data_IF_884348741171
#
_entry.id   IF_884348741171
#
_cell.length_a   1.000
_cell.length_b   1.000
_cell.length_c   1.000
_cell.angle_alpha   90.00
_cell.angle_beta   90.00
_cell.angle_gamma   90.00
#
_symmetry.space_group_name_H-M   'P 1'
#
loop_
_entity.id
_entity.type
_entity.pdbx_description
1 polymer ?
#
# COMPACT_ATOMS: atom_id res chain seq x y z
N UNK A 1 5.76 16.54 -4.09
CA UNK A 1 7.35 16.09 -4.14
C UNK A 1 7.07 14.98 -5.67
N UNK A 2 8.13 15.09 -6.54
CA UNK A 2 8.49 14.46 -7.44
C UNK A 2 9.89 13.88 -8.08
N UNK A 3 9.98 12.91 -8.66
CA UNK A 3 11.37 12.50 -9.31
C UNK A 3 11.24 13.52 -10.49
N UNK A 4 12.76 13.86 -10.31
CA UNK A 4 13.36 14.79 -11.17
C UNK A 4 13.18 15.08 -12.48
N UNK A 5 13.02 13.35 -13.22
CA UNK A 5 13.06 12.69 -14.15
C UNK A 5 11.54 12.93 -14.89
N UNK A 6 10.74 13.10 -13.53
CA UNK A 6 9.07 13.08 -13.91
C UNK A 6 8.70 13.91 -14.29
N UNK A 7 9.28 14.89 -13.52
CA UNK A 7 8.33 16.41 -13.18
C UNK A 7 7.55 16.78 -14.71
N UNK A 8 7.99 16.97 -15.79
CA UNK A 8 7.81 17.43 -17.20
C UNK A 8 6.42 16.01 -17.49
N UNK A 9 6.75 14.96 -17.64
CA UNK A 9 5.53 14.35 -17.95
C UNK A 9 4.53 14.15 -16.84
N UNK A 10 4.61 14.22 -15.95
CA UNK A 10 3.88 14.81 -14.62
C UNK A 10 2.90 15.38 -14.74
N UNK A 11 3.74 16.99 -15.38
CA UNK A 11 2.79 18.35 -15.61
C UNK A 11 1.98 17.85 -16.84
N UNK A 12 2.39 17.57 -18.04
CA UNK A 12 1.77 17.16 -19.33
C UNK A 12 0.31 15.99 -18.93
N UNK A 13 0.96 15.11 -17.95
CA UNK A 13 -0.51 14.15 -18.10
C UNK A 13 -1.92 14.78 -16.93
N UNK A 14 -0.99 15.81 -16.42
CA UNK A 14 -1.64 16.38 -15.03
C UNK A 14 -2.67 17.61 -15.79
N UNK A 15 -1.94 18.24 -17.50
CA UNK A 15 -2.47 19.14 -17.68
C UNK A 15 -2.14 20.13 -16.42
N UNK A 16 -1.36 20.53 -15.83
CA UNK A 16 -0.88 21.48 -15.00
C UNK A 16 0.40 21.98 -15.61
N UNK A 17 0.63 23.60 -14.89
CA UNK A 17 1.53 24.33 -15.69
C UNK A 17 2.45 24.15 -13.82
N UNK A 18 3.82 24.54 -13.99
CA UNK A 18 4.78 24.43 -12.78
C UNK A 18 5.83 24.82 -13.16
N UNK A 19 6.43 24.91 -11.85
CA UNK A 19 8.16 25.36 -12.13
C UNK A 19 8.70 24.73 -10.33
N UNK A 20 9.93 24.18 -11.14
CA UNK A 20 10.64 23.21 -9.52
C UNK A 20 11.37 24.47 -9.26
N UNK A 21 10.80 24.51 -7.65
CA UNK A 21 11.51 25.63 -6.86
C UNK A 21 12.26 25.17 -5.80
N UNK A 22 12.47 24.05 -5.59
CA UNK A 22 13.82 23.52 -5.18
C UNK A 22 13.77 22.16 -5.54
N UNK A 23 15.64 21.45 -4.92
CA UNK A 23 15.51 19.94 -5.66
C UNK A 23 16.19 19.25 -4.18
N UNK A 24 15.90 18.12 -4.23
CA UNK A 24 16.58 17.29 -2.74
C UNK A 24 16.88 16.09 -3.38
N UNK A 25 17.69 14.81 -2.44
CA UNK A 25 17.50 13.26 -2.62
C UNK A 25 16.58 12.98 -1.81
N UNK A 26 16.19 11.36 -2.70
CA UNK A 26 15.43 10.90 -1.65
C UNK A 26 15.65 10.78 -0.18
N UNK A 27 16.88 10.49 0.19
CA UNK A 27 17.50 9.55 1.69
C UNK A 27 17.26 11.23 2.35
N UNK A 28 17.24 12.88 1.85
CA UNK A 28 17.20 13.89 2.36
C UNK A 28 15.73 13.90 2.93
N UNK A 29 14.85 13.29 2.61
CA UNK A 29 13.28 13.79 3.05
C UNK A 29 12.71 11.93 3.83
N UNK A 30 14.12 11.42 4.18
CA UNK A 30 13.47 9.65 4.96
C UNK A 30 13.06 10.57 6.48
N UNK A 31 12.24 9.56 6.94
CA UNK A 31 10.87 10.26 7.66
C UNK A 31 10.58 11.11 7.70
N UNK A 32 10.65 12.19 6.99
CA UNK A 32 9.61 13.31 6.71
C UNK A 32 7.83 13.12 7.36
N UNK A 33 7.59 13.40 7.98
CA UNK A 33 6.04 13.16 7.49
C UNK A 33 5.00 13.91 6.76
N UNK A 34 4.32 13.07 6.49
CA UNK A 34 2.94 13.61 5.42
C UNK A 34 1.68 13.64 6.79
N UNK A 35 0.43 14.49 6.76
CA UNK A 35 -0.48 14.41 7.13
C UNK A 35 -1.35 14.28 6.13
N UNK A 36 -2.46 12.92 6.43
CA UNK A 36 -2.75 12.18 5.59
C UNK A 36 -4.40 13.05 4.80
N UNK A 37 -4.77 13.12 4.01
CA UNK A 37 -6.02 14.21 3.48
C UNK A 37 -6.91 14.24 4.40
N UNK A 38 -8.09 13.45 4.88
CA UNK A 38 -8.98 13.21 5.52
C UNK A 38 -9.09 12.25 7.26
N UNK A 39 -7.89 11.45 7.06
CA UNK A 39 -7.77 11.01 8.86
C UNK A 39 -7.02 11.78 9.20
N UNK A 40 -6.80 11.65 10.73
CA UNK A 40 -5.71 12.24 11.77
C UNK A 40 -4.23 11.39 11.96
N UNK A 41 -3.97 11.46 10.69
CA UNK A 41 -2.84 10.38 10.99
C UNK A 41 -1.41 11.25 9.81
N UNK A 42 -0.33 10.55 10.27
CA UNK A 42 0.98 11.09 9.79
C UNK A 42 1.45 9.61 8.87
N UNK A 43 2.02 10.08 7.85
CA UNK A 43 2.29 9.07 6.78
C UNK A 43 4.16 9.38 6.56
N UNK A 44 4.96 8.68 7.12
CA UNK A 44 6.27 9.31 7.13
C UNK A 44 6.99 8.47 5.94
N UNK A 45 7.64 9.15 5.40
CA UNK A 45 8.77 8.71 4.21
C UNK A 45 9.35 7.66 4.30
N UNK A 46 9.86 6.20 3.83
CA UNK A 46 10.72 5.55 3.74
C UNK A 46 11.57 5.49 2.74
N UNK A 47 12.66 4.88 2.54
CA UNK A 47 13.43 4.36 1.85
C UNK A 47 13.19 3.07 1.29
N UNK A 48 13.32 2.56 -0.10
CA UNK A 48 13.16 1.79 -0.49
C UNK A 48 13.78 1.09 -1.94
N UNK A 49 14.00 0.27 -2.20
CA UNK A 49 15.15 0.48 -3.54
C UNK A 49 14.20 -0.49 -4.66
N UNK A 50 13.10 -0.82 -4.05
CA UNK A 50 12.31 -1.68 -5.45
C UNK A 50 11.26 0.62 -5.71
N UNK A 51 11.55 0.98 -5.46
CA UNK A 51 10.74 2.44 -6.05
C UNK A 51 12.04 3.02 -7.39
N UNK A 52 10.80 2.65 -8.64
CA UNK A 52 11.91 3.09 -10.14
C UNK A 52 11.31 4.33 -10.05
N UNK A 53 12.34 5.15 -10.83
CA UNK A 53 12.37 6.61 -11.37
C UNK A 53 11.42 6.22 -13.13
N UNK A 54 11.55 5.20 -13.64
CA UNK A 54 10.79 5.20 -15.25
C UNK A 54 9.05 5.26 -15.24
N UNK A 55 8.21 4.85 -13.61
CA UNK A 55 6.94 5.27 -13.44
C UNK A 55 6.76 5.86 -12.69
N UNK A 56 5.49 6.43 -12.79
CA UNK A 56 4.53 6.87 -11.62
C UNK A 56 5.18 8.78 -11.48
N UNK A 57 4.99 8.64 -10.23
CA UNK A 57 6.25 9.92 -9.41
C UNK A 57 7.19 9.99 -8.96
N UNK A 58 7.91 8.59 -9.15
CA UNK A 58 9.04 8.61 -8.49
C UNK A 58 8.65 8.53 -6.86
N UNK A 59 7.24 8.30 -6.15
CA UNK A 59 6.89 8.54 -4.79
C UNK A 59 5.79 7.39 -4.64
N UNK A 60 5.89 6.58 -4.17
CA UNK A 60 5.05 4.99 -3.79
C UNK A 60 4.14 5.25 -2.43
N UNK A 61 3.44 5.05 -2.86
CA UNK A 61 2.04 5.12 -1.14
C UNK A 61 2.17 3.44 -1.03
N UNK A 62 2.89 3.19 0.13
CA UNK A 62 2.70 2.13 0.98
C UNK A 62 1.56 1.38 1.68
N UNK A 63 1.25 0.34 1.12
CA UNK A 63 0.11 -0.52 2.42
C UNK A 63 0.53 -1.88 3.00
N UNK A 64 1.28 -1.95 4.21
CA UNK A 64 1.94 -3.20 4.50
C UNK A 64 1.03 -4.37 4.69
N UNK A 65 -0.31 -3.58 4.91
CA UNK A 65 -1.40 -4.94 4.46
C UNK A 65 -1.70 -5.74 3.69
N UNK A 66 -1.64 -4.91 2.16
CA UNK A 66 -1.80 -5.25 0.80
C UNK A 66 -0.51 -5.43 -0.19
N UNK A 67 0.82 -5.67 0.73
CA UNK A 67 1.50 -5.72 -0.43
C UNK A 67 2.97 -6.07 0.23
N UNK A 68 3.51 -7.45 -0.33
CA UNK A 68 5.07 -7.80 0.43
C UNK A 68 5.68 -6.67 0.79
N UNK A 69 6.25 -6.12 -0.38
CA UNK A 69 7.22 -5.24 -0.44
C UNK A 69 7.01 -3.77 0.55
N UNK A 70 5.97 -3.72 0.59
CA UNK A 70 5.09 -3.02 1.99
C UNK A 70 5.52 -2.91 3.21
N UNK A 71 5.02 -4.63 3.33
CA UNK A 71 5.20 -5.21 4.54
C UNK A 71 6.74 -5.10 4.92
N UNK A 72 7.26 -5.71 4.13
CA UNK A 72 8.78 -5.65 4.28
C UNK A 72 9.71 -4.18 4.50
N UNK A 73 9.70 -3.23 3.89
CA UNK A 73 9.89 -1.84 4.40
C UNK A 73 9.52 -1.79 5.43
N UNK A 74 7.93 -1.40 6.13
CA UNK A 74 7.42 -1.38 6.81
C UNK A 74 8.02 -1.81 8.55
N UNK A 75 8.18 -3.39 7.84
CA UNK A 75 9.19 -3.72 9.04
C UNK A 75 10.77 -3.28 9.14
N UNK A 76 10.88 -2.92 7.93
CA UNK A 76 12.47 -2.34 8.35
C UNK A 76 12.38 -1.35 8.76
N UNK A 77 11.95 -0.30 9.36
CA UNK A 77 11.69 0.43 9.68
C UNK A 77 11.23 0.42 11.00
N UNK A 78 10.64 -0.80 11.53
CA UNK A 78 10.31 -0.87 13.13
C UNK A 78 8.85 -1.01 12.91
N UNK A 79 8.30 -0.95 12.25
CA UNK A 79 6.76 -1.19 12.67
C UNK A 79 5.90 -2.96 13.16
N UNK A 80 5.92 -2.98 14.22
CA UNK A 80 5.01 -3.85 14.62
C UNK A 80 3.56 -4.10 14.16
N UNK A 81 3.34 -5.65 13.63
CA UNK A 81 2.35 -5.99 13.63
C UNK A 81 0.93 -5.37 13.77
N UNK A 82 0.68 -5.02 15.02
CA UNK A 82 -0.38 -4.43 15.62
C UNK A 82 -0.82 -2.43 15.12
N UNK A 83 0.58 -2.09 14.67
CA UNK A 83 0.29 -1.31 14.19
C UNK A 83 -0.08 -1.18 12.28
N UNK A 84 -0.31 -1.73 12.02
CA UNK A 84 -0.43 -2.44 10.42
C UNK A 84 -1.68 -2.23 10.57
N UNK A 85 -2.66 -1.24 9.83
CA UNK A 85 -3.82 -1.06 9.68
C UNK A 85 -4.34 -2.00 8.49
N UNK A 86 -4.95 -2.60 8.90
CA UNK A 86 -5.92 -3.77 7.79
C UNK A 86 -7.61 -3.51 7.75
N UNK A 87 -7.89 -2.48 7.79
CA UNK A 87 -9.62 -2.16 7.48
C UNK A 87 -10.21 -3.17 6.40
N UNK A 88 -9.72 -3.79 5.74
CA UNK A 88 -10.58 -4.68 4.83
C UNK A 88 -11.05 -6.11 5.07
N UNK A 89 -11.83 -6.46 5.77
CA UNK A 89 -12.32 -7.63 6.00
C UNK A 89 -12.48 -9.24 5.29
N UNK A 90 -12.62 -10.43 5.77
CA UNK A 90 -12.64 -11.67 4.61
C UNK A 90 -13.51 -11.30 3.73
N UNK A 91 -14.43 -10.56 3.74
CA UNK A 91 -15.39 -10.61 2.60
C UNK A 91 -15.43 -9.47 1.74
N UNK A 92 -14.03 -8.64 1.65
CA UNK A 92 -14.27 -7.55 0.87
C UNK A 92 -14.52 -6.63 1.34
N UNK A 93 -15.21 -6.43 2.39
CA UNK A 93 -15.68 -5.26 2.97
C UNK A 93 -14.78 -4.18 3.65
N UNK A 94 -14.89 -3.10 4.17
CA UNK A 94 -14.41 -2.05 5.07
C UNK A 94 -15.15 -2.28 5.92
N UNK A 95 -14.10 -2.73 7.24
CA UNK A 95 -14.39 -2.75 9.04
C UNK A 95 -15.43 -1.86 9.19
N UNK A 96 -17.09 -2.45 9.67
CA UNK A 96 -17.90 -1.24 9.85
C UNK A 96 -17.01 0.33 10.95
N UNK A 97 -16.28 -0.19 11.70
CA UNK A 97 -15.39 1.13 12.21
C UNK A 97 -14.71 2.01 11.67
N UNK A 98 -14.10 2.14 10.35
CA UNK A 98 -13.79 2.95 9.29
C UNK A 98 -14.49 4.36 9.17
N UNK A 99 -13.65 4.98 9.43
CA UNK A 99 -14.41 6.59 8.94
C UNK A 99 -15.10 6.71 7.76
N UNK A 100 -15.85 7.07 7.12
CA UNK A 100 -16.33 7.33 5.88
C UNK A 100 -16.41 6.24 4.78
N UNK A 101 -15.76 5.10 4.98
CA UNK A 101 -15.86 4.24 4.57
C UNK A 101 -16.37 2.97 4.60
N UNK A 102 -16.82 2.38 6.01
CA UNK A 102 -17.03 1.50 6.68
C UNK A 102 -18.37 0.75 5.80
N UNK A 103 -18.01 -0.49 6.10
CA UNK A 103 -19.28 -1.23 5.07
C UNK A 103 -19.60 -1.20 3.90
N UNK A 104 -18.80 -0.90 3.35
CA UNK A 104 -18.55 -0.69 1.61
C UNK A 104 -17.49 -1.40 1.35
N UNK A 105 -18.21 -2.37 0.17
CA UNK A 105 -17.27 -3.16 -0.50
C UNK A 105 -16.16 -2.56 -1.79
N UNK A 106 -14.75 -3.22 -1.08
CA UNK A 106 -13.48 -2.04 -1.87
C UNK A 106 -13.85 -1.82 -3.05
N UNK A 107 -14.28 -2.24 -4.29
CA UNK A 107 -14.56 -2.42 -5.49
C UNK A 107 -15.48 -1.23 -5.64
N UNK A 108 -16.20 -1.17 -4.87
CA UNK A 108 -17.69 0.07 -4.92
C UNK A 108 -17.19 1.53 -4.22
N UNK A 109 -15.90 1.25 -3.70
CA UNK A 109 -15.11 2.29 -2.65
C UNK A 109 -14.34 3.31 -3.74
N UNK A 110 -14.44 2.82 -4.48
CA UNK A 110 -13.61 4.42 -5.35
C UNK A 110 -13.92 5.65 -5.79
N UNK A 111 -15.25 5.65 -6.02
CA UNK A 111 -15.71 6.57 -6.51
C UNK A 111 -16.22 7.38 -5.19
N UNK A 112 -16.39 7.05 -4.23
CA UNK A 112 -16.63 7.62 -2.64
C UNK A 112 -15.67 8.06 -1.97
N UNK A 113 -14.22 7.60 -2.37
CA UNK A 113 -13.09 7.66 -2.32
C UNK A 113 -12.27 9.22 -3.21
N UNK A 114 -12.73 9.38 -4.04
CA UNK A 114 -12.46 10.31 -5.30
C UNK A 114 -13.08 11.85 -4.98
N UNK A 115 -14.52 11.47 -4.44
CA UNK A 115 -15.50 12.12 -4.08
C UNK A 115 -14.63 13.08 -3.03
N UNK A 116 -14.31 12.30 -1.62
CA UNK A 116 -13.71 12.43 -0.26
C UNK A 116 -12.80 13.51 -0.85
N UNK A 117 -12.10 12.94 -1.32
CA UNK A 117 -10.29 13.38 -1.79
C UNK A 117 -10.30 14.77 -2.66
N UNK A 118 -11.69 15.21 -3.54
CA UNK A 118 -12.06 16.37 -3.77
C UNK A 118 -12.99 17.31 -3.04
N UNK A 119 -14.07 17.07 -1.97
CA UNK A 119 -14.38 17.58 -1.15
C UNK A 119 -13.28 18.02 -0.23
N UNK A 120 -12.50 17.17 -0.01
CA UNK A 120 -11.34 18.29 1.12
C UNK A 120 -9.84 18.89 0.54
N UNK A 121 -10.12 18.92 -0.84
CA UNK A 121 -9.10 19.71 -1.72
C UNK A 121 -7.85 19.10 -1.87
N UNK A 122 -8.03 17.69 -1.29
CA UNK A 122 -6.85 17.13 -2.29
C UNK A 122 -6.48 15.86 -3.40
N UNK A 123 -7.26 15.98 -4.37
CA UNK A 123 -7.57 15.36 -5.71
C UNK A 123 -6.65 16.66 -6.33
N UNK A 124 -5.72 16.03 -7.05
CA UNK A 124 -4.96 17.00 -8.05
C UNK A 124 -5.35 16.23 -9.64
N UNK A 125 -5.15 14.83 -9.85
CA UNK A 125 -5.94 14.19 -11.60
C UNK A 125 -6.48 13.38 -10.67
N UNK A 126 -7.62 12.66 -11.69
CA UNK A 126 -7.79 11.49 -11.60
C UNK A 126 -7.98 11.18 -12.81
N UNK A 127 -7.87 9.89 -13.37
CA UNK A 127 -7.55 8.75 -14.87
C UNK A 127 -8.36 7.84 -14.89
N UNK A 128 -8.86 7.01 -15.69
CA UNK A 128 -9.21 5.58 -16.04
C UNK A 128 -8.10 5.39 -16.64
N UNK A 129 -7.55 3.85 -16.21
CA UNK A 129 -6.49 3.15 -17.05
C UNK A 129 -6.96 1.83 -17.26
N UNK A 130 -6.19 1.32 -18.29
CA UNK A 130 -6.89 -0.30 -18.44
C UNK A 130 -5.50 -0.96 -18.37
N UNK A 131 -5.51 -2.18 -17.32
CA UNK A 131 -4.38 -3.14 -17.10
C UNK A 131 -4.81 -4.07 -16.55
N UNK A 132 -3.82 -5.19 -16.94
CA UNK A 132 -3.98 -6.65 -16.60
C UNK A 132 -4.08 -6.17 -14.53
N UNK A 133 -5.05 -7.64 -14.53
CA UNK A 133 -5.34 -7.71 -13.08
C UNK A 133 -5.14 -9.76 -12.56
N UNK A 134 -5.25 -9.57 -11.27
CA UNK A 134 -4.98 -10.82 -11.37
C UNK A 134 -6.72 -11.56 -11.08
N UNK A 135 -6.84 -12.30 -11.03
CA UNK A 135 -8.30 -13.52 -10.97
C UNK A 135 -8.03 -14.28 -10.64
N UNK A 136 -8.96 -14.87 -9.52
CA UNK A 136 -9.34 -16.46 -9.31
C UNK A 136 -9.58 -17.22 -10.37
N UNK A 137 -8.88 -18.28 -10.65
CA UNK A 137 -8.91 -18.83 -11.87
C UNK A 137 -10.40 -19.68 -11.65
N UNK A 138 -10.49 -20.32 -10.68
CA UNK A 138 -11.94 -20.91 -10.36
C UNK A 138 -13.05 -20.11 -11.01
N UNK A 139 -13.22 -18.99 -9.79
CA UNK A 139 -14.11 -18.06 -9.61
C UNK A 139 -14.26 -17.12 -10.90
N UNK A 140 -13.08 -16.59 -11.33
CA UNK A 140 -12.85 -15.41 -12.52
C UNK A 140 -13.07 -14.10 -11.89
N UNK A 141 -13.33 -14.09 -10.42
CA UNK A 141 -13.57 -13.24 -9.83
C UNK A 141 -12.02 -12.38 -9.49
N UNK A 142 -11.89 -10.69 -9.55
CA UNK A 142 -10.32 -9.92 -9.08
C UNK A 142 -10.28 -10.64 -7.46
N UNK A 143 -8.93 -11.10 -7.88
CA UNK A 143 -8.06 -11.10 -6.16
C UNK A 143 -8.01 -10.04 -5.78
N UNK A 144 -8.20 -9.82 -3.97
CA UNK A 144 -7.80 -9.28 -3.26
C UNK A 144 -7.39 -9.99 -2.06
N UNK A 145 -5.85 -8.81 -2.06
CA UNK A 145 -4.16 -8.95 -1.20
C UNK A 145 -4.74 -8.28 -0.24
N UNK A 146 -4.35 -9.06 0.64
CA UNK A 146 -4.67 -8.86 2.14
C UNK A 146 -3.66 -9.70 3.06
N UNK A 147 -3.14 -8.80 4.40
CA UNK A 147 -2.23 -9.69 5.60
C UNK A 147 -3.65 -10.17 5.96
N UNK A 148 -3.37 -11.96 6.46
CA UNK A 148 -4.58 -12.50 7.07
C UNK A 148 -3.25 -13.10 8.47
N UNK A 149 -3.67 -13.92 9.66
CA UNK A 149 -3.42 -14.23 10.39
C UNK A 149 -3.34 -15.74 10.22
N UNK A 150 -2.23 -16.56 10.14
CA UNK A 150 -1.83 -18.30 9.99
C UNK A 150 -0.95 -18.85 10.96
N UNK A 151 -1.28 -20.05 11.10
CA UNK A 151 -0.45 -20.46 11.77
C UNK A 151 0.67 -21.52 11.16
N UNK A 152 1.78 -21.38 11.41
CA UNK A 152 3.24 -21.63 10.46
C UNK A 152 3.10 -22.89 11.30
N UNK A 153 3.40 -24.18 11.32
CA UNK A 153 4.35 -25.49 11.48
C UNK A 153 5.85 -25.36 11.21
N UNK A 154 6.73 -25.20 11.94
CA UNK A 154 8.20 -25.41 11.41
C UNK A 154 8.46 -26.81 11.26
N UNK A 155 8.23 -27.58 10.77
CA UNK A 155 8.72 -28.85 9.91
C UNK A 155 10.21 -29.40 10.57
N UNK A 156 11.57 -28.53 10.38
CA UNK A 156 12.47 -28.78 10.50
C UNK A 156 12.83 -28.73 12.13
N UNK A 157 12.17 -27.76 12.64
CA UNK A 157 12.35 -27.06 14.37
C UNK A 157 12.10 -28.75 15.39
N UNK A 158 13.30 -29.06 15.54
CA UNK A 158 13.19 -29.92 17.00
C UNK A 158 11.83 -29.67 18.21
N UNK A 159 10.69 -30.31 17.89
CA UNK A 159 10.08 -29.94 19.22
C UNK A 159 10.73 -30.57 20.02
N UNK A 160 10.00 -30.18 21.43
CA UNK A 160 10.76 -30.26 22.54
C UNK A 160 11.12 -31.65 23.28
N UNK A 161 10.14 -32.29 22.30
CA UNK A 161 10.54 -34.08 22.52
C UNK A 161 11.93 -34.67 21.58
N UNK A 162 12.79 -33.70 20.92
CA UNK A 162 13.61 -34.18 20.10
C UNK A 162 14.21 -34.20 18.88
N UNK A 163 12.16 -34.73 18.32
CA UNK A 163 12.28 -35.51 16.90
C UNK A 163 11.70 -34.39 15.78
N UNK A 164 12.43 -33.96 15.08
CA UNK A 164 11.74 -32.94 13.93
C UNK A 164 10.55 -33.28 13.44
N UNK A 165 9.40 -32.84 12.89
CA UNK A 165 8.07 -33.45 12.18
C UNK A 165 8.57 -34.29 10.35
N UNK A 166 9.98 -34.02 9.88
CA UNK A 166 10.23 -34.64 8.88
C UNK A 166 11.12 -36.02 9.21
N UNK A 167 11.67 -36.50 9.99
CA UNK A 167 11.88 -37.13 10.44
C UNK A 167 10.69 -38.83 10.59
N UNK A 168 9.50 -38.65 10.58
CA UNK A 168 8.86 -39.87 11.14
C UNK A 168 8.13 -40.30 9.63
N UNK A 169 8.46 -39.59 8.30
CA UNK A 169 7.84 -40.21 7.24
C UNK A 169 9.05 -41.19 6.57
N UNK A 170 8.41 -42.67 6.88
CA UNK A 170 8.81 -44.22 6.31
C UNK A 170 9.22 -43.29 4.81
#
# INVERSE_FOLDING_TARGET
VRAEERVESCLARYELQGSVIATTTGSALELINFRHPFYDRLSPVYLADYVELGAGTGIVHSAPAYGVDDFVTCKAYGMVNDDILNPVQSNGVYAPSLEFFGGQFIFKANQPIIDKLSEVGALLHTETIKHSYMHCWRHKTPLIYRATAQWFIGMDKEPTSGDTLRVRSP
#
